data_IF_092533762469
#
_entry.id   IF_092533762469
#
_cell.length_a   1.000
_cell.length_b   1.000
_cell.length_c   1.000
_cell.angle_alpha   90.00
_cell.angle_beta   90.00
_cell.angle_gamma   90.00
#
_symmetry.space_group_name_H-M   'P 1'
#
loop_
_entity.id
_entity.type
_entity.pdbx_description
1 polymer ?
#
# COMPACT_ATOMS: atom_id res chain seq x y z
N UNK A 1 31.51 -16.68 -32.06
CA UNK A 1 31.89 -15.25 -31.58
C UNK A 1 33.50 -17.07 -30.99
N UNK A 2 34.29 -16.31 -30.62
CA UNK A 2 35.31 -16.74 -29.81
C UNK A 2 34.83 -17.01 -28.23
N UNK A 3 35.79 -17.83 -27.59
CA UNK A 3 35.71 -17.56 -26.27
C UNK A 3 36.28 -16.49 -25.85
N UNK A 4 37.21 -16.31 -26.39
CA UNK A 4 38.04 -14.78 -26.12
C UNK A 4 36.91 -13.77 -26.05
N UNK A 5 36.45 -13.19 -27.21
CA UNK A 5 35.08 -12.19 -27.63
C UNK A 5 33.86 -12.62 -26.19
N UNK A 6 33.71 -13.22 -26.08
CA UNK A 6 32.41 -14.10 -24.91
C UNK A 6 32.82 -13.28 -23.75
N UNK A 7 34.56 -13.55 -23.44
CA UNK A 7 34.50 -13.26 -22.50
C UNK A 7 35.08 -11.73 -21.98
N UNK A 8 35.36 -11.05 -23.07
CA UNK A 8 35.71 -8.97 -23.06
C UNK A 8 34.43 -9.02 -23.05
N UNK A 9 33.42 -9.45 -23.65
CA UNK A 9 32.17 -8.64 -23.81
C UNK A 9 31.28 -8.97 -22.20
N UNK A 10 31.50 -10.02 -21.58
CA UNK A 10 31.12 -10.43 -20.10
C UNK A 10 32.03 -10.01 -19.45
N UNK A 11 33.37 -8.87 -19.27
CA UNK A 11 34.05 -7.79 -18.94
C UNK A 11 33.73 -6.57 -18.56
N UNK A 12 33.12 -6.21 -20.01
CA UNK A 12 32.28 -5.07 -20.19
C UNK A 12 31.19 -4.87 -19.81
N UNK A 13 30.07 -5.74 -19.60
CA UNK A 13 28.97 -5.54 -19.23
C UNK A 13 29.17 -5.90 -17.89
N UNK A 14 29.84 -6.17 -17.02
CA UNK A 14 30.48 -6.38 -15.81
C UNK A 14 30.84 -4.85 -15.42
N UNK A 15 31.53 -3.97 -15.93
CA UNK A 15 32.22 -3.35 -15.96
C UNK A 15 31.02 -2.17 -15.83
N UNK A 16 30.20 -2.08 -16.73
CA UNK A 16 28.96 -1.33 -16.99
C UNK A 16 28.02 -1.17 -15.91
N UNK A 17 27.64 -2.55 -15.10
CA UNK A 17 26.82 -3.23 -14.16
C UNK A 17 27.33 -1.73 -12.84
N UNK A 18 28.62 -2.36 -12.91
CA UNK A 18 28.98 -1.95 -11.73
C UNK A 18 29.43 0.14 -11.50
N UNK A 19 29.72 0.85 -13.09
CA UNK A 19 29.66 1.71 -13.31
C UNK A 19 28.24 2.36 -13.12
N UNK A 20 27.18 1.87 -13.33
CA UNK A 20 25.80 1.94 -13.09
C UNK A 20 25.24 2.13 -11.37
N UNK A 21 25.48 1.20 -10.94
CA UNK A 21 25.30 1.09 -9.50
C UNK A 21 26.31 2.24 -8.91
N UNK A 22 27.59 2.61 -9.05
CA UNK A 22 28.28 3.29 -8.35
C UNK A 22 28.08 4.66 -8.52
N UNK A 23 27.19 4.84 -9.76
CA UNK A 23 26.67 6.20 -10.20
C UNK A 23 25.46 6.78 -9.75
N UNK A 24 24.65 5.55 -9.31
CA UNK A 24 23.01 5.36 -8.29
C UNK A 24 23.70 5.82 -7.58
N UNK A 25 24.72 5.14 -6.49
CA UNK A 25 24.81 5.32 -5.08
C UNK A 25 25.60 6.59 -4.68
N UNK A 26 26.21 7.20 -6.13
CA UNK A 26 27.37 8.83 -5.72
C UNK A 26 25.82 9.65 -5.82
N UNK A 27 25.01 9.27 -6.52
CA UNK A 27 23.50 10.16 -6.36
C UNK A 27 22.63 10.53 -5.51
N UNK A 28 22.40 9.23 -4.74
CA UNK A 28 21.86 8.76 -3.43
C UNK A 28 22.66 9.77 -2.26
N UNK A 29 23.94 10.22 -2.27
CA UNK A 29 24.43 10.48 -1.39
C UNK A 29 25.00 9.53 -0.21
N UNK A 30 24.53 8.29 -0.59
CA UNK A 30 24.97 7.34 -0.07
C UNK A 30 25.81 6.80 0.85
N UNK A 31 27.46 7.55 0.89
CA UNK A 31 28.48 7.49 1.47
C UNK A 31 28.06 8.78 3.00
N UNK A 32 27.16 9.52 2.96
CA UNK A 32 26.60 10.67 3.55
C UNK A 32 25.64 10.06 4.73
N UNK A 33 24.66 9.29 4.40
CA UNK A 33 23.92 8.76 5.42
C UNK A 33 24.02 8.22 6.22
N UNK A 34 23.81 8.56 7.74
CA UNK A 34 23.68 8.14 8.93
C UNK A 34 22.75 7.16 8.83
N UNK A 35 23.58 5.69 8.81
CA UNK A 35 22.10 4.63 8.44
C UNK A 35 22.91 3.50 9.18
N UNK A 36 22.18 2.15 8.97
CA UNK A 36 22.95 0.93 9.51
C UNK A 36 23.95 0.61 8.54
N UNK A 37 24.85 0.27 9.22
CA UNK A 37 26.25 -0.31 8.82
C UNK A 37 25.97 -1.63 8.91
N UNK A 38 26.23 -2.76 7.42
CA UNK A 38 26.71 -3.99 7.63
C UNK A 38 27.46 -4.52 8.27
N UNK A 39 26.97 -5.81 9.04
CA UNK A 39 25.90 -6.62 9.38
C UNK A 39 25.05 -6.38 9.88
N UNK A 40 24.64 -5.17 10.75
CA UNK A 40 24.19 -5.33 11.71
C UNK A 40 23.15 -3.98 11.10
N UNK A 41 21.99 -4.10 10.04
CA UNK A 41 20.95 -3.71 9.43
C UNK A 41 19.41 -4.40 9.48
N UNK A 42 19.59 -5.11 10.56
CA UNK A 42 17.99 -6.24 10.55
C UNK A 42 17.09 -5.06 11.27
N UNK A 43 17.47 -4.15 11.94
CA UNK A 43 16.64 -3.30 12.76
C UNK A 43 15.98 -1.86 12.20
N UNK A 44 17.11 -1.42 11.36
CA UNK A 44 16.60 -0.24 10.95
C UNK A 44 15.74 -0.79 9.72
N UNK A 45 16.28 -2.04 8.94
CA UNK A 45 15.46 -2.14 7.68
C UNK A 45 14.32 -2.69 8.16
N UNK A 46 14.13 -3.56 9.57
CA UNK A 46 12.45 -3.90 9.83
C UNK A 46 11.70 -2.42 10.57
N UNK A 47 12.30 -1.46 10.90
CA UNK A 47 12.08 -0.36 11.59
C UNK A 47 10.36 0.38 10.92
N UNK A 48 9.77 0.10 11.80
CA UNK A 48 8.49 1.53 11.12
C UNK A 48 8.63 2.94 10.90
N UNK A 49 8.64 2.73 9.45
CA UNK A 49 9.31 5.01 9.15
C UNK A 49 7.74 5.26 8.54
N UNK A 50 6.74 5.08 9.39
CA UNK A 50 5.43 5.73 8.92
C UNK A 50 5.23 7.04 10.45
N UNK A 51 4.43 7.56 9.43
CA UNK A 51 4.27 8.97 10.36
C UNK A 51 2.86 9.35 9.68
N UNK A 52 2.19 10.05 11.04
CA UNK A 52 0.68 11.00 10.32
C UNK A 52 0.78 11.70 8.90
N UNK A 53 2.23 12.01 8.61
CA UNK A 53 1.91 12.69 7.46
C UNK A 53 1.87 11.76 5.90
N UNK A 54 2.76 10.55 5.95
CA UNK A 54 3.10 9.53 5.33
C UNK A 54 1.13 9.26 4.98
N UNK A 55 0.61 8.97 6.13
CA UNK A 55 -0.85 8.36 6.21
C UNK A 55 -1.62 9.11 5.60
N UNK A 56 -1.68 10.74 5.84
CA UNK A 56 -2.18 11.42 5.39
C UNK A 56 -2.03 11.47 3.84
N UNK A 57 -1.61 11.77 3.60
CA UNK A 57 -0.54 11.64 1.66
C UNK A 57 -1.29 9.98 1.42
N UNK A 58 -1.29 8.92 2.01
CA UNK A 58 -1.31 7.49 1.25
C UNK A 58 -3.48 7.56 1.23
N UNK A 59 -3.66 8.72 2.34
CA UNK A 59 -5.03 8.49 2.27
C UNK A 59 -5.74 9.38 1.07
N UNK A 60 -5.24 10.71 1.11
CA UNK A 60 -5.37 11.39 0.19
C UNK A 60 -5.38 10.89 -1.27
N UNK A 61 -4.61 9.79 -1.49
CA UNK A 61 -4.06 8.74 -2.75
C UNK A 61 -5.13 7.92 -2.90
N UNK A 62 -5.62 7.45 -2.23
CA UNK A 62 -6.40 6.29 -2.30
C UNK A 62 -7.90 6.74 -2.43
N UNK A 63 -8.23 7.69 -1.70
CA UNK A 63 -9.44 9.06 -2.34
C UNK A 63 -9.74 9.43 -3.61
N UNK A 64 -8.57 9.91 -3.86
CA UNK A 64 -8.14 10.41 -5.71
C UNK A 64 -8.15 9.49 -6.42
N UNK A 65 -7.62 7.96 -6.40
CA UNK A 65 -7.47 6.81 -6.92
C UNK A 65 -9.17 6.20 -7.21
N UNK A 66 -10.09 6.41 -6.62
CA UNK A 66 -11.43 5.98 -6.29
C UNK A 66 -12.21 6.36 -8.02
N UNK A 67 -12.55 5.63 -8.84
CA UNK A 67 -13.07 6.13 -9.88
C UNK A 67 -15.33 6.02 -9.68
N UNK A 68 -15.42 6.93 -10.23
CA UNK A 68 -16.94 6.69 -9.99
C UNK A 68 -17.05 6.26 -11.53
N UNK A 69 -18.10 4.92 -11.62
CA UNK A 69 -18.35 4.58 -12.81
C UNK A 69 -19.86 4.86 -13.03
N UNK A 70 -20.59 4.59 -12.18
CA UNK A 70 -22.03 4.96 -12.64
C UNK A 70 -22.90 5.37 -11.29
N UNK A 71 -23.72 6.52 -11.34
CA UNK A 71 -24.27 7.15 -10.14
C UNK A 71 -25.83 7.50 -10.92
N UNK A 72 -26.88 6.76 -10.53
CA UNK A 72 -27.94 6.62 -11.06
C UNK A 72 -28.35 8.05 -10.05
N UNK A 73 -29.16 8.69 -10.78
CA UNK A 73 -30.40 9.47 -9.71
C UNK A 73 -29.89 10.82 -8.90
N UNK A 74 -28.54 11.11 -8.91
CA UNK A 74 -27.63 12.06 -8.27
C UNK A 74 -27.62 10.79 -6.65
N UNK A 75 -28.10 9.68 -6.48
CA UNK A 75 -27.33 8.51 -5.83
C UNK A 75 -26.43 9.31 -4.27
N UNK A 76 -25.43 9.52 -5.31
CA UNK A 76 -24.25 10.19 -4.37
C UNK A 76 -23.75 11.29 -4.70
N UNK A 77 -23.12 11.94 -3.80
CA UNK A 77 -22.97 11.57 -2.74
C UNK A 77 -24.05 10.88 -1.63
N UNK A 78 -23.76 10.18 -0.72
CA UNK A 78 -25.17 10.01 0.24
C UNK A 78 -25.52 11.04 1.17
N UNK A 79 -27.03 11.38 1.24
CA UNK A 79 -27.23 12.55 1.82
C UNK A 79 -28.08 11.61 2.91
N UNK A 80 -28.97 12.73 3.63
CA UNK A 80 -30.25 12.86 4.35
C UNK A 80 -31.45 12.14 4.11
N UNK A 81 -31.48 11.82 2.97
CA UNK A 81 -32.57 11.15 1.80
C UNK A 81 -32.77 9.75 2.64
N UNK A 82 -31.13 9.13 3.07
CA UNK A 82 -31.70 7.58 3.23
C UNK A 82 -31.64 7.51 5.16
N UNK A 83 -32.43 7.04 5.69
CA UNK A 83 -31.90 6.95 7.32
C UNK A 83 -30.93 5.84 7.40
N UNK A 84 -30.79 4.74 6.22
CA UNK A 84 -30.39 3.35 6.74
C UNK A 84 -29.21 2.90 5.80
N UNK A 85 -27.82 2.55 6.33
CA UNK A 85 -27.29 1.92 5.16
C UNK A 85 -26.94 0.44 5.73
N UNK A 86 -27.20 -0.19 4.33
CA UNK A 86 -26.37 -1.79 4.54
C UNK A 86 -25.15 -1.95 3.65
N UNK A 87 -24.15 -1.91 4.71
CA UNK A 87 -22.81 -2.90 3.97
C UNK A 87 -22.82 -4.19 3.98
N UNK A 88 -22.41 -4.60 3.06
CA UNK A 88 -22.74 -6.04 2.46
C UNK A 88 -21.19 -6.24 1.90
N UNK A 89 -20.78 -7.50 1.39
CA UNK A 89 -19.94 -8.35 0.60
C UNK A 89 -18.91 -8.83 1.76
N UNK A 90 -17.57 -9.16 1.34
CA UNK A 90 -16.69 -10.22 1.98
C UNK A 90 -15.56 -8.87 2.25
N UNK A 91 -15.07 -8.01 0.89
CA UNK A 91 -14.59 -7.12 1.19
C UNK A 91 -14.66 -5.75 2.22
N UNK A 92 -16.24 -5.94 2.87
CA UNK A 92 -16.52 -4.96 3.75
C UNK A 92 -15.67 -5.28 4.91
N UNK A 93 -15.50 -6.09 5.48
CA UNK A 93 -14.47 -6.59 6.91
C UNK A 93 -13.75 -7.41 6.60
N UNK A 94 -12.92 -7.72 5.37
CA UNK A 94 -11.99 -8.00 5.18
C UNK A 94 -10.51 -7.38 6.01
N UNK A 95 -9.93 -8.08 6.62
CA UNK A 95 -8.43 -6.94 7.20
C UNK A 95 -7.57 -6.97 6.31
N UNK A 96 -6.73 -6.45 6.63
CA UNK A 96 -5.16 -6.42 5.95
C UNK A 96 -4.75 -7.79 6.03
N UNK A 97 -3.87 -8.14 6.04
CA UNK A 97 -2.45 -9.19 6.17
C UNK A 97 -1.24 -9.04 6.18
N UNK A 98 -0.61 -9.69 7.23
CA UNK A 98 0.42 -9.59 7.73
C UNK A 98 1.13 -10.74 6.66
N UNK A 99 0.92 -11.64 6.82
CA UNK A 99 1.96 -12.81 5.89
C UNK A 99 1.62 -12.77 4.46
N UNK A 100 0.24 -13.17 4.28
CA UNK A 100 -0.49 -12.83 2.68
C UNK A 100 -1.44 -12.25 1.81
N UNK A 101 -1.81 -12.35 0.88
CA UNK A 101 -2.75 -12.19 0.20
C UNK A 101 -3.68 -11.44 0.74
N UNK A 102 -3.85 -9.62 0.43
CA UNK A 102 -5.39 -8.95 0.60
C UNK A 102 -6.14 -8.71 -0.37
N UNK A 103 -7.38 -8.33 -0.12
CA UNK A 103 -8.02 -7.36 -0.68
C UNK A 103 -7.52 -6.04 -1.28
N UNK A 104 -7.00 -5.56 -0.27
CA UNK A 104 -6.04 -3.98 -1.02
C UNK A 104 -4.45 -3.75 -1.12
N UNK A 105 -4.21 -5.02 -1.30
CA UNK A 105 -2.54 -4.62 -1.08
C UNK A 105 -2.18 -5.63 -2.74
N UNK A 106 -3.17 -6.93 -2.58
CA UNK A 106 -3.01 -8.13 -3.89
C UNK A 106 -2.16 -9.13 -2.78
N UNK A 107 -1.13 -9.79 -4.17
CA UNK A 107 -0.33 -10.75 -4.22
C UNK A 107 0.86 -10.85 -4.69
N UNK A 108 2.19 -11.35 -3.78
CA UNK A 108 3.63 -11.42 -4.09
C UNK A 108 4.27 -10.41 -3.69
N UNK A 109 5.55 -9.99 -3.85
CA UNK A 109 6.63 -9.47 -3.17
C UNK A 109 6.58 -7.79 -3.47
N UNK A 110 5.64 -7.60 -3.59
CA UNK A 110 5.05 -6.04 -2.98
C UNK A 110 4.19 -6.09 -2.25
N UNK A 111 3.70 -7.07 -1.57
CA UNK A 111 2.63 -7.20 -0.26
C UNK A 111 3.43 -6.09 0.78
N UNK A 112 2.60 -5.32 1.20
CA UNK A 112 3.62 -4.92 2.73
C UNK A 112 2.62 -4.88 3.99
N UNK A 113 3.27 -5.81 5.21
CA UNK A 113 2.03 -6.18 6.40
C UNK A 113 1.81 -4.96 7.05
N UNK A 114 0.19 -5.12 7.16
CA UNK A 114 -0.13 -3.72 7.63
C UNK A 114 -0.95 -3.96 9.23
N UNK A 115 -0.52 -3.79 10.57
CA UNK A 115 -1.32 -3.56 11.73
C UNK A 115 -2.20 -2.93 12.16
N UNK A 116 -2.23 -1.81 11.09
CA UNK A 116 -2.83 -0.34 11.36
C UNK A 116 -4.28 -0.09 10.18
N UNK A 117 -4.52 -1.45 9.96
CA UNK A 117 -5.44 -1.10 8.48
C UNK A 117 -6.97 -1.24 9.07
N UNK A 118 -7.81 -0.44 9.08
CA UNK A 118 -8.74 -0.14 9.18
C UNK A 118 -9.90 -0.62 8.50
N UNK A 119 -10.63 -1.41 8.24
CA UNK A 119 -11.75 -2.27 7.35
C UNK A 119 -12.94 -1.20 6.58
N UNK A 120 -13.16 -1.56 5.74
CA UNK A 120 -14.26 -0.12 5.19
C UNK A 120 -15.55 -0.39 5.86
N UNK A 121 -16.04 -1.18 6.29
CA UNK A 121 -17.57 -1.47 7.33
C UNK A 121 -16.86 -0.50 8.56
N UNK A 122 -15.68 -0.79 8.82
CA UNK A 122 -15.90 0.44 10.16
C UNK A 122 -15.82 1.58 9.75
N UNK A 123 -14.48 2.05 8.69
CA UNK A 123 -14.94 3.72 8.38
C UNK A 123 -16.24 3.88 7.77
N UNK A 124 -16.88 3.13 6.61
CA UNK A 124 -17.99 3.77 6.39
C UNK A 124 -19.18 3.69 7.95
N UNK A 125 -19.09 2.98 9.18
CA UNK A 125 -19.78 3.08 10.08
C UNK A 125 -19.28 4.28 11.07
N UNK A 126 -18.44 4.68 11.41
CA UNK A 126 -17.95 5.46 11.74
C UNK A 126 -18.56 6.71 10.93
N UNK A 127 -18.46 7.03 10.18
CA UNK A 127 -18.73 8.18 8.97
C UNK A 127 -19.79 8.52 9.17
N UNK A 128 -20.92 7.21 8.47
CA UNK A 128 -22.38 7.58 8.25
C UNK A 128 -23.02 7.91 9.99
N UNK A 129 -22.70 6.99 10.94
CA UNK A 129 -23.69 7.07 12.36
C UNK A 129 -23.06 8.49 12.24
N UNK A 130 -21.93 9.53 12.54
CA UNK A 130 -21.52 10.85 12.61
C UNK A 130 -22.40 11.77 11.78
N UNK A 131 -23.00 11.17 10.75
CA UNK A 131 -23.86 11.79 9.87
C UNK A 131 -25.79 11.56 9.86
N UNK A 132 -25.80 10.45 11.05
CA UNK A 132 -27.18 10.32 11.68
C UNK A 132 -27.62 8.93 11.15
N UNK A 133 -26.77 7.96 10.44
CA UNK A 133 -27.37 7.00 9.43
C UNK A 133 -27.47 5.89 10.39
N UNK A 134 -28.62 4.71 10.22
CA UNK A 134 -28.15 3.56 10.97
C UNK A 134 -27.33 2.53 10.21
N UNK A 135 -26.30 2.19 10.45
CA UNK A 135 -25.91 1.52 9.57
C UNK A 135 -25.91 -0.49 9.67
N UNK A 136 -25.99 -1.31 9.17
CA UNK A 136 -26.10 -2.78 9.54
C UNK A 136 -25.53 -3.38 8.46
N UNK A 137 -25.19 -4.71 8.88
CA UNK A 137 -24.01 -5.73 7.97
C UNK A 137 -24.63 -7.16 7.39
N UNK A 138 -25.38 -7.17 6.34
CA UNK A 138 -24.80 -8.71 5.93
C UNK A 138 -23.54 -9.41 5.32
N UNK A 139 -22.44 -8.94 6.41
CA UNK A 139 -21.38 -9.56 6.52
C UNK A 139 -20.96 -11.38 6.83
N UNK A 140 -20.97 -12.11 6.51
CA UNK A 140 -20.95 -13.61 6.52
C UNK A 140 -19.88 -13.70 7.57
N UNK A 141 -20.14 -14.19 8.62
CA UNK A 141 -19.31 -13.94 9.55
C UNK A 141 -18.97 -13.27 10.66
N UNK A 142 -20.02 -12.56 11.04
CA UNK A 142 -20.05 -11.78 11.76
C UNK A 142 -21.29 -11.37 12.98
N UNK A 143 -21.96 -12.45 13.61
CA UNK A 143 -22.36 -12.54 14.44
C UNK A 143 -22.13 -13.13 15.47
#
# INVERSE_FOLDING_TARGET
PTVLEATDRAKEAMTRGVEMLASALAHMNSAEMAGCTPPDCAGELAADARSPAHSAVARAAAASAVVLLESAENLLPLDDRSQVLAVSGPAASAAGSETSEDYYSGVNEGHIPRTDFVPPFDAIKAKATGLGFQVTSKIKGAD
#
